data_IF_445328137116
#
_entry.id   IF_445328137116
#
_cell.length_a   1.000
_cell.length_b   1.000
_cell.length_c   1.000
_cell.angle_alpha   90.00
_cell.angle_beta   90.00
_cell.angle_gamma   90.00
#
_symmetry.space_group_name_H-M   'P 1'
#
loop_
_entity.id
_entity.type
_entity.pdbx_description
1 polymer ?
#
# COMPACT_ATOMS: atom_id res chain seq x y z
N UNK A 1 7.31 -11.55 -4.97
CA UNK A 1 6.14 -10.74 -5.55
C UNK A 1 6.64 -9.81 -6.00
N UNK A 2 5.91 -9.38 -7.48
CA UNK A 2 6.88 -7.68 -7.68
C UNK A 2 5.60 -7.07 -7.41
N UNK A 3 6.13 -5.83 -6.62
CA UNK A 3 5.57 -4.20 -6.58
C UNK A 3 5.33 -3.67 -7.69
N UNK A 4 4.66 -3.08 -8.12
CA UNK A 4 4.85 -1.56 -8.58
C UNK A 4 3.94 -0.57 -8.21
N UNK A 5 4.19 0.61 -8.61
CA UNK A 5 3.00 1.61 -7.85
C UNK A 5 2.71 2.05 -8.98
N UNK A 6 1.08 2.11 -9.02
CA UNK A 6 0.48 3.06 -10.39
C UNK A 6 0.84 4.51 -9.85
N UNK A 7 0.10 5.80 -10.64
CA UNK A 7 0.80 6.88 -10.75
C UNK A 7 0.13 8.02 -9.77
N UNK A 8 -0.88 7.50 -9.71
CA UNK A 8 -2.10 8.04 -8.57
C UNK A 8 -1.15 7.63 -7.14
N UNK A 9 -0.78 6.31 -7.02
CA UNK A 9 -0.27 6.22 -5.55
C UNK A 9 1.11 6.84 -5.66
N UNK A 10 2.04 7.02 -6.69
CA UNK A 10 3.37 8.03 -6.33
C UNK A 10 2.79 9.01 -5.88
N UNK A 11 1.87 9.78 -6.57
CA UNK A 11 1.40 11.35 -6.69
C UNK A 11 1.15 11.03 -4.83
N UNK A 12 -0.32 10.54 -4.22
CA UNK A 12 -0.34 10.41 -2.85
C UNK A 12 0.46 10.38 -2.21
N UNK A 13 1.86 9.79 -2.37
CA UNK A 13 2.76 9.58 -1.55
C UNK A 13 3.39 10.36 -1.20
N UNK A 14 3.62 11.17 -2.29
CA UNK A 14 4.03 12.85 -2.48
C UNK A 14 3.69 13.66 -1.71
N UNK A 15 2.40 13.38 -1.80
CA UNK A 15 1.81 14.51 -1.05
C UNK A 15 1.34 13.87 0.31
N UNK A 16 1.90 13.05 0.77
CA UNK A 16 1.93 13.07 2.46
C UNK A 16 3.24 13.05 2.98
N UNK A 17 3.96 13.44 1.86
CA UNK A 17 5.58 13.29 2.67
C UNK A 17 6.51 14.09 3.64
N UNK A 18 5.82 15.16 4.03
CA UNK A 18 5.78 15.64 4.94
C UNK A 18 5.38 15.31 6.26
N UNK A 19 4.66 14.30 6.55
CA UNK A 19 4.86 13.32 7.58
C UNK A 19 6.08 12.15 7.12
N UNK A 20 7.35 12.62 7.19
CA UNK A 20 8.44 11.25 6.60
C UNK A 20 8.22 10.22 7.81
N UNK A 21 7.83 10.30 8.87
CA UNK A 21 7.92 8.81 9.33
C UNK A 21 6.82 8.51 9.27
N UNK A 22 5.47 8.70 8.97
CA UNK A 22 4.17 8.04 8.29
C UNK A 22 4.95 7.49 6.42
N UNK A 23 5.17 8.19 6.19
CA UNK A 23 5.72 7.57 4.77
C UNK A 23 6.84 6.11 5.07
N UNK A 24 7.84 6.90 5.65
CA UNK A 24 8.65 5.77 6.18
C UNK A 24 8.03 4.42 6.04
N UNK A 25 6.53 4.26 7.31
CA UNK A 25 6.30 3.09 7.66
C UNK A 25 4.89 2.65 6.36
N UNK A 26 4.74 3.31 5.80
CA UNK A 26 3.93 2.93 4.77
C UNK A 26 4.85 2.55 3.56
N UNK A 27 5.79 2.94 3.16
CA UNK A 27 6.49 1.95 2.00
C UNK A 27 7.22 0.59 2.64
N UNK A 28 7.58 0.79 4.24
CA UNK A 28 7.90 -0.40 5.33
C UNK A 28 6.71 -1.87 4.53
N UNK A 29 5.72 -0.80 4.94
CA UNK A 29 4.31 -1.95 4.84
C UNK A 29 3.90 -2.52 3.27
N UNK A 30 4.33 -1.82 2.61
CA UNK A 30 4.68 -2.00 0.90
C UNK A 30 5.24 -3.31 0.64
N UNK A 31 6.47 -2.67 0.94
CA UNK A 31 7.77 -4.22 0.64
C UNK A 31 7.37 -5.40 1.33
N UNK A 32 6.89 -5.41 2.83
CA UNK A 32 6.24 -6.24 3.23
C UNK A 32 5.48 -7.14 2.43
N UNK A 33 4.70 -6.80 1.83
CA UNK A 33 3.28 -7.02 0.98
C UNK A 33 4.25 -8.37 -0.30
N UNK A 34 5.53 -8.07 -0.43
CA UNK A 34 6.19 -8.96 -1.09
C UNK A 34 5.94 -10.20 -1.24
N UNK A 35 5.87 -10.51 0.25
CA UNK A 35 6.24 -11.48 1.01
C UNK A 35 4.86 -12.34 1.78
N UNK A 36 4.41 -11.22 2.37
CA UNK A 36 2.95 -11.45 2.68
C UNK A 36 1.85 -10.64 1.52
N UNK A 37 1.32 -11.19 1.02
CA UNK A 37 0.02 -10.08 0.05
C UNK A 37 -1.25 -9.70 0.67
N UNK A 38 -1.22 -10.64 1.71
CA UNK A 38 -2.86 -10.33 2.83
C UNK A 38 -2.16 -10.67 4.28
N UNK A 39 -1.30 -9.53 4.94
CA UNK A 39 -0.76 -9.57 6.26
C UNK A 39 -1.87 -9.55 6.81
N UNK A 40 -2.04 -9.75 8.67
CA UNK A 40 -3.17 -9.54 9.75
C UNK A 40 -3.19 -8.11 9.47
N UNK A 41 -5.02 -8.00 9.68
CA UNK A 41 -5.19 -6.94 9.57
C UNK A 41 -5.61 -6.07 8.23
N UNK A 42 -4.80 -6.70 7.27
CA UNK A 42 -5.44 -6.53 5.35
C UNK A 42 -6.98 -6.51 5.51
N UNK A 43 -7.94 -5.83 5.12
CA UNK A 43 -9.27 -6.15 4.25
C UNK A 43 -8.81 -6.79 2.83
N UNK A 44 -9.34 -8.11 2.39
CA UNK A 44 -9.47 -8.83 1.20
C UNK A 44 -10.41 -8.60 0.73
N UNK A 45 -10.96 -8.77 -1.06
CA UNK A 45 -12.28 -8.44 -1.49
C UNK A 45 -11.52 -8.69 -2.69
N UNK A 46 -11.39 -10.09 -3.19
CA UNK A 46 -11.01 -10.69 -4.66
C UNK A 46 -9.51 -10.08 -4.86
N UNK A 47 -9.27 -9.77 -5.54
CA UNK A 47 -7.96 -8.96 -6.27
C UNK A 47 -8.07 -7.06 -5.42
N UNK A 48 -9.12 -6.89 -4.90
CA UNK A 48 -8.83 -5.15 -4.26
C UNK A 48 -8.83 -5.64 -2.68
N UNK A 49 -7.44 -4.93 -1.99
CA UNK A 49 -7.48 -5.18 -0.75
C UNK A 49 -6.71 -3.87 -0.40
N UNK A 50 -6.71 -3.58 1.20
CA UNK A 50 -6.67 -2.45 1.74
C UNK A 50 -5.67 -2.81 3.59
N UNK A 51 -4.82 -2.15 3.75
CA UNK A 51 -3.79 -2.00 4.72
C UNK A 51 -3.96 -0.88 5.39
N UNK A 52 -4.20 -0.98 6.61
CA UNK A 52 -4.28 -0.05 7.59
C UNK A 52 -2.67 0.49 8.10
N UNK A 53 -2.54 1.61 7.86
CA UNK A 53 -0.56 1.82 8.27
C UNK A 53 -0.60 3.13 8.84
N UNK A 54 -0.70 3.08 10.64
CA UNK A 54 -1.29 4.10 11.13
C UNK A 54 -1.99 5.11 10.82
N UNK A 55 -2.48 6.45 10.55
CA UNK A 55 -2.99 7.27 10.39
C UNK A 55 -3.56 6.93 8.40
N UNK A 56 -3.14 6.24 7.68
CA UNK A 56 -3.03 5.80 6.40
C UNK A 56 -3.34 4.22 6.36
N UNK A 57 -4.15 4.68 4.82
CA UNK A 57 -4.36 2.98 4.28
C UNK A 57 -4.31 2.95 2.80
N UNK A 58 -3.31 1.82 2.72
CA UNK A 58 -2.73 1.81 1.08
C UNK A 58 -4.02 0.88 0.58
N UNK A 59 -4.13 1.04 -0.63
CA UNK A 59 -5.09 0.41 -1.60
C UNK A 59 -4.54 -0.52 -2.31
N UNK A 60 -4.51 -1.65 -2.20
CA UNK A 60 -3.19 -2.01 -3.60
C UNK A 60 -4.37 -3.08 -4.18
N UNK A 61 -4.31 -3.99 -5.42
CA UNK A 61 -4.70 -5.02 -5.78
C UNK A 61 -3.70 -6.30 -5.98
N UNK A 62 -4.21 -7.33 -5.90
CA UNK A 62 -2.95 -8.57 -6.01
C UNK A 62 -3.31 -9.31 -7.36
N UNK A 63 -2.66 -9.30 -8.39
CA UNK A 63 -3.57 -10.43 -9.71
C UNK A 63 -1.90 -11.07 -9.99
N UNK A 64 -2.07 -12.88 -9.73
CA UNK A 64 -1.29 -13.70 -10.05
C UNK A 64 0.10 -13.20 -9.15
N UNK A 65 1.13 -13.04 -9.89
CA UNK A 65 2.65 -12.42 -9.07
C UNK A 65 2.83 -11.47 -9.09
N UNK A 66 2.38 -10.34 -8.91
CA UNK A 66 1.53 -8.61 -9.12
C UNK A 66 1.11 -8.19 -8.78
N UNK A 67 1.68 -7.32 -7.30
CA UNK A 67 1.26 -6.30 -6.40
C UNK A 67 1.01 -4.81 -7.35
N UNK A 68 -0.27 -4.48 -7.32
CA UNK A 68 -0.11 -2.79 -7.60
C UNK A 68 -0.82 -2.09 -6.63
N UNK A 69 0.16 -1.42 -6.11
CA UNK A 69 0.02 -0.15 -5.33
C UNK A 69 -1.17 1.01 -5.74
N UNK A 70 -2.22 0.86 -5.55
CA UNK A 70 -3.30 1.86 -6.26
C UNK A 70 -3.46 3.21 -5.78
N UNK A 71 -3.33 3.22 -4.24
CA UNK A 71 -3.48 4.23 -3.83
C UNK A 71 -3.60 4.62 -2.13
N UNK A 72 -2.66 5.56 -1.56
CA UNK A 72 -2.66 5.89 -0.63
C UNK A 72 -3.74 6.87 0.21
N UNK A 73 -4.14 6.53 1.25
CA UNK A 73 -5.25 7.69 1.35
C UNK A 73 -5.14 7.82 3.48
N UNK A 74 -5.52 8.76 3.52
CA UNK A 74 -5.42 9.87 5.19
C UNK A 74 -6.91 8.89 5.55
N UNK A 75 -6.61 8.24 6.88
CA UNK A 75 -7.83 8.34 7.08
C UNK A 75 -8.32 8.92 8.27
#
# INVERSE_FOLDING_TARGET
MRIIWSEIAQATFVRFMADQAGMMAVNRAVEALADDPAPLGAFVRGADRRLRVGPYRVLYEVEGNLITIVRIDRV
#
